data_IF_163033506299
#
_entry.id   IF_163033506299
#
_cell.length_a   1.000
_cell.length_b   1.000
_cell.length_c   1.000
_cell.angle_alpha   90.00
_cell.angle_beta   90.00
_cell.angle_gamma   90.00
#
_symmetry.space_group_name_H-M   'P 1'
#
loop_
_entity.id
_entity.type
_entity.pdbx_description
1 polymer ?
#
# COMPACT_ATOMS: atom_id res chain seq x y z
N UNK A 1 -4.27 25.98 -14.26
CA UNK A 1 -3.75 24.89 -14.99
C UNK A 1 -3.15 24.02 -14.94
N UNK A 2 -3.15 22.57 -15.14
CA UNK A 2 -2.67 21.34 -14.19
C UNK A 2 -1.65 21.23 -14.72
N UNK A 3 -0.25 21.22 -14.68
CA UNK A 3 0.86 20.91 -15.00
C UNK A 3 1.47 19.43 -15.30
N UNK A 4 0.57 18.78 -16.18
CA UNK A 4 1.14 17.29 -16.24
C UNK A 4 1.26 16.99 -17.97
N UNK A 5 2.38 16.15 -18.19
CA UNK A 5 2.55 15.89 -19.85
C UNK A 5 1.45 14.47 -19.17
N UNK A 6 0.74 14.51 -20.85
CA UNK A 6 -0.25 12.85 -21.03
C UNK A 6 0.70 12.19 -21.99
N UNK A 7 1.43 11.07 -21.51
CA UNK A 7 2.14 10.35 -22.15
C UNK A 7 1.46 8.86 -23.15
N UNK A 8 1.01 8.83 -24.15
CA UNK A 8 0.31 8.33 -24.57
C UNK A 8 0.95 7.82 -26.22
N UNK A 9 2.56 8.07 -26.69
CA UNK A 9 2.97 7.52 -27.47
C UNK A 9 4.60 7.85 -26.95
N UNK A 10 5.59 7.19 -28.14
CA UNK A 10 6.94 6.75 -27.73
C UNK A 10 7.66 8.28 -27.51
N UNK A 11 7.23 9.17 -28.05
CA UNK A 11 8.37 10.42 -28.03
C UNK A 11 7.83 11.22 -26.34
N UNK A 12 6.23 11.35 -26.13
CA UNK A 12 6.19 11.71 -24.67
C UNK A 12 6.88 11.15 -23.70
N UNK A 13 7.19 9.56 -23.77
CA UNK A 13 7.51 8.87 -22.95
C UNK A 13 8.89 8.98 -22.85
N UNK A 14 9.38 9.27 -23.88
CA UNK A 14 10.98 8.73 -24.23
C UNK A 14 12.04 10.70 -23.71
N UNK A 15 10.84 11.27 -23.69
CA UNK A 15 10.90 12.61 -22.54
C UNK A 15 10.78 12.66 -21.51
N UNK A 16 9.05 11.62 -20.86
CA UNK A 16 9.41 11.42 -19.44
C UNK A 16 10.51 10.71 -18.74
N UNK A 17 11.03 9.75 -19.44
CA UNK A 17 11.75 9.04 -19.05
C UNK A 17 13.10 9.56 -18.77
N UNK A 18 13.64 10.42 -19.62
CA UNK A 18 14.76 11.39 -19.52
C UNK A 18 14.82 12.53 -18.52
N UNK A 19 13.36 12.78 -18.38
CA UNK A 19 12.96 14.08 -17.05
C UNK A 19 13.33 13.03 -15.77
N UNK A 20 12.12 12.53 -16.13
CA UNK A 20 12.41 11.04 -14.21
C UNK A 20 14.00 10.89 -14.32
N UNK A 21 14.85 10.28 -15.51
CA UNK A 21 15.94 9.79 -14.87
C UNK A 21 17.16 10.88 -14.04
N UNK A 22 16.71 12.22 -14.33
CA UNK A 22 17.31 13.14 -13.56
C UNK A 22 16.87 13.56 -11.93
N UNK A 23 15.71 13.21 -11.78
CA UNK A 23 14.86 13.64 -10.11
C UNK A 23 15.87 12.62 -9.22
N UNK A 24 15.67 13.17 -8.30
CA UNK A 24 16.52 12.60 -6.68
C UNK A 24 15.96 11.31 -5.84
N UNK A 25 14.60 11.66 -6.41
CA UNK A 25 13.41 10.42 -6.10
C UNK A 25 11.99 10.89 -7.12
N UNK A 26 11.33 9.92 -7.44
CA UNK A 26 9.81 9.71 -8.11
C UNK A 26 8.73 9.39 -6.78
N UNK A 27 7.82 10.22 -7.50
CA UNK A 27 6.72 9.87 -6.96
C UNK A 27 5.46 9.52 -7.68
N UNK A 28 4.45 8.08 -7.22
CA UNK A 28 4.07 7.45 -7.63
C UNK A 28 2.70 6.99 -7.50
N UNK A 29 2.09 7.07 -8.27
CA UNK A 29 0.55 6.33 -8.16
C UNK A 29 0.21 5.94 -9.09
N UNK A 30 -0.88 4.91 -9.09
CA UNK A 30 -1.32 4.08 -10.07
C UNK A 30 -2.94 4.11 -10.10
N UNK A 31 -4.14 3.94 -11.40
CA UNK A 31 -4.97 4.15 -11.77
C UNK A 31 -5.63 2.88 -12.21
N UNK A 32 -6.62 2.54 -12.32
CA UNK A 32 -7.44 2.09 -12.94
C UNK A 32 -8.44 0.92 -12.47
N UNK A 33 -9.08 -0.15 -13.13
CA UNK A 33 -10.17 -0.88 -12.58
C UNK A 33 -9.74 -1.98 -11.53
N UNK A 34 -10.05 -1.93 -10.92
CA UNK A 34 -10.29 -3.05 -9.46
C UNK A 34 -8.64 -2.95 -9.20
N UNK A 35 -7.70 -2.39 -8.97
CA UNK A 35 -6.46 -2.40 -9.09
C UNK A 35 -6.30 -3.23 -7.39
N UNK A 36 -5.03 -4.10 -7.91
CA UNK A 36 -4.85 -5.46 -7.10
C UNK A 36 -5.96 -6.21 -6.84
N UNK A 37 -7.09 -6.67 -7.35
CA UNK A 37 -8.08 -7.65 -7.30
C UNK A 37 -7.74 -8.59 -8.49
N UNK A 38 -8.48 -9.73 -8.37
CA UNK A 38 -8.32 -11.09 -9.46
C UNK A 38 -8.91 -10.24 -11.01
N UNK A 39 -9.54 -9.62 -11.26
CA UNK A 39 -9.81 -8.89 -12.58
C UNK A 39 -9.06 -6.99 -12.92
N UNK A 40 -8.14 -7.39 -11.74
CA UNK A 40 -7.54 -6.06 -11.87
C UNK A 40 -6.99 -5.55 -13.06
N UNK A 41 -6.89 -4.34 -13.85
CA UNK A 41 -6.35 -3.48 -14.99
C UNK A 41 -6.18 -2.65 -14.60
N UNK A 42 -4.67 -2.23 -14.55
CA UNK A 42 -3.76 -1.02 -14.51
C UNK A 42 -4.08 -0.43 -16.17
N UNK A 43 -4.33 0.86 -15.95
CA UNK A 43 -5.23 2.28 -17.08
C UNK A 43 -3.98 3.12 -17.16
N UNK A 44 -3.32 3.48 -15.93
CA UNK A 44 -2.37 5.04 -15.78
C UNK A 44 -1.36 4.24 -14.72
N UNK A 45 -0.25 5.23 -15.08
CA UNK A 45 0.76 4.95 -14.21
C UNK A 45 1.06 6.51 -14.19
N UNK A 46 0.66 7.10 -13.06
CA UNK A 46 1.44 8.81 -12.69
C UNK A 46 2.59 8.85 -12.10
N UNK A 47 3.81 9.68 -12.38
CA UNK A 47 4.59 9.72 -12.06
C UNK A 47 5.20 11.37 -12.22
N UNK A 48 5.43 11.47 -11.08
CA UNK A 48 6.12 13.02 -10.80
C UNK A 48 7.77 13.25 -10.17
N UNK A 49 8.40 14.10 -10.75
CA UNK A 49 9.34 14.18 -9.97
C UNK A 49 9.54 14.76 -8.43
N UNK A 50 10.60 14.91 -7.85
CA UNK A 50 10.94 15.93 -6.94
C UNK A 50 9.77 16.74 -6.68
N UNK A 51 8.97 17.36 -5.36
CA UNK A 51 8.09 18.36 -5.27
C UNK A 51 7.15 18.30 -6.51
N UNK A 52 6.79 17.41 -7.68
CA UNK A 52 6.19 17.29 -7.98
C UNK A 52 6.13 18.24 -9.20
N UNK A 53 7.52 18.53 -8.99
CA UNK A 53 7.98 19.74 -10.29
C UNK A 53 7.19 19.65 -11.78
N UNK A 54 7.26 18.39 -12.40
CA UNK A 54 7.00 17.43 -13.41
C UNK A 54 5.86 16.50 -13.09
N UNK A 55 4.88 16.43 -13.70
CA UNK A 55 4.14 15.15 -13.67
C UNK A 55 3.57 14.76 -14.99
N UNK A 56 3.95 13.20 -15.04
CA UNK A 56 3.81 12.50 -16.22
C UNK A 56 2.59 11.97 -16.06
N UNK A 57 1.34 11.43 -17.08
CA UNK A 57 0.43 10.58 -16.71
C UNK A 57 -0.13 9.57 -17.88
N UNK A 58 1.03 8.14 -17.85
CA UNK A 58 1.29 7.20 -18.95
C UNK A 58 0.13 6.47 -19.00
N UNK A 59 -1.05 6.74 -20.06
CA UNK A 59 -1.79 5.94 -20.40
C UNK A 59 -1.19 4.53 -20.91
N UNK A 60 -1.03 3.60 -19.97
CA UNK A 60 -0.23 2.07 -20.46
C UNK A 60 -1.04 1.56 -21.20
N UNK A 61 -2.70 1.51 -21.52
CA UNK A 61 -3.30 0.73 -22.25
C UNK A 61 -3.20 1.28 -23.74
N UNK A 62 -3.31 2.75 -24.28
CA UNK A 62 -2.56 3.35 -25.33
C UNK A 62 -1.41 3.35 -25.55
N UNK A 63 0.08 3.01 -24.73
CA UNK A 63 1.01 2.98 -25.11
C UNK A 63 1.23 1.40 -25.18
N UNK A 64 0.40 0.18 -24.69
CA UNK A 64 0.46 -1.55 -25.26
C UNK A 64 -0.35 -1.05 -26.76
N UNK A 65 -1.27 -0.54 -26.67
CA UNK A 65 -2.19 -0.74 -28.47
C UNK A 65 -1.19 0.01 -29.63
N UNK A 66 -0.45 0.64 -29.34
CA UNK A 66 0.70 1.43 -29.80
C UNK A 66 2.57 0.76 -30.07
N UNK A 67 2.30 0.11 -29.46
CA UNK A 67 3.58 -0.92 -29.45
C UNK A 67 4.95 0.07 -29.21
N UNK A 68 4.60 1.19 -28.02
CA UNK A 68 5.54 1.90 -27.61
C UNK A 68 6.51 1.21 -26.37
N UNK A 69 5.86 -0.35 -26.20
CA UNK A 69 6.46 -0.97 -24.95
C UNK A 69 7.78 -0.89 -24.95
N UNK A 70 8.77 -0.44 -25.83
CA UNK A 70 9.99 -0.23 -25.75
C UNK A 70 10.49 0.59 -24.83
N UNK A 71 10.17 1.96 -25.66
CA UNK A 71 10.13 3.43 -24.48
C UNK A 71 9.80 3.17 -23.09
N UNK A 72 8.67 2.72 -22.84
CA UNK A 72 7.82 2.52 -21.93
C UNK A 72 9.43 1.55 -20.73
N UNK A 73 9.80 0.56 -21.51
CA UNK A 73 10.97 -0.21 -21.05
C UNK A 73 11.88 0.90 -20.13
N UNK A 74 12.15 2.20 -20.76
CA UNK A 74 13.05 2.78 -19.86
C UNK A 74 12.80 3.82 -18.40
N UNK A 75 11.15 3.97 -18.29
CA UNK A 75 10.84 3.76 -17.14
C UNK A 75 10.73 2.81 -16.24
N UNK A 76 10.16 1.80 -16.64
CA UNK A 76 10.47 0.75 -15.97
C UNK A 76 11.31 0.08 -15.25
N UNK A 77 12.45 0.17 -16.41
CA UNK A 77 13.79 0.05 -15.66
C UNK A 77 13.98 1.25 -14.38
N UNK A 78 13.55 2.47 -14.44
CA UNK A 78 14.09 2.73 -13.12
C UNK A 78 13.04 3.14 -12.09
N UNK A 79 12.24 2.54 -12.37
CA UNK A 79 11.09 1.78 -11.30
C UNK A 79 11.98 0.65 -10.70
N UNK A 80 12.01 -0.66 -11.01
CA UNK A 80 13.23 -1.83 -10.40
C UNK A 80 14.07 -1.16 -10.39
N UNK A 81 14.61 -0.45 -10.62
CA UNK A 81 16.19 0.13 -10.07
C UNK A 81 16.70 0.32 -8.24
N UNK A 82 17.11 0.17 -7.56
CA UNK A 82 16.94 0.03 -5.61
C UNK A 82 17.75 1.28 -5.53
N UNK A 83 18.43 2.12 -6.42
CA UNK A 83 19.63 2.89 -6.30
C UNK A 83 18.27 4.71 -6.83
N UNK A 84 17.29 4.13 -7.15
CA UNK A 84 15.78 5.13 -7.47
C UNK A 84 14.88 5.34 -6.56
N UNK A 85 14.87 5.87 -5.72
CA UNK A 85 13.81 6.15 -4.83
C UNK A 85 12.24 6.53 -5.21
N UNK A 86 11.43 5.86 -4.63
CA UNK A 86 9.70 5.16 -4.97
C UNK A 86 8.88 6.02 -3.87
N UNK A 87 8.53 7.51 -3.81
CA UNK A 87 7.64 7.55 -2.92
C UNK A 87 6.12 7.37 -3.43
N UNK A 88 5.51 6.54 -2.37
CA UNK A 88 4.55 6.30 -2.84
C UNK A 88 3.44 6.37 -1.52
N UNK A 89 2.42 6.37 -1.59
CA UNK A 89 1.25 5.86 -0.44
C UNK A 89 0.39 4.56 -0.42
N UNK A 90 0.24 3.83 0.37
CA UNK A 90 -0.24 2.47 -0.10
C UNK A 90 0.45 1.82 -0.87
N UNK A 91 1.16 1.53 -1.51
CA UNK A 91 1.53 1.07 -2.73
C UNK A 91 1.32 -0.34 -2.90
N UNK A 92 0.37 -1.15 -2.24
CA UNK A 92 0.33 -2.86 -2.30
C UNK A 92 -0.19 -3.52 -3.45
N UNK A 93 -0.99 -2.37 -4.10
CA UNK A 93 -2.42 -2.52 -5.19
C UNK A 93 -1.28 -2.23 -5.88
N UNK A 94 -0.46 -0.66 -6.17
CA UNK A 94 0.28 -0.83 -7.18
C UNK A 94 1.50 -1.44 -7.56
N UNK A 95 2.02 -1.88 -6.47
CA UNK A 95 3.19 -3.13 -7.14
C UNK A 95 2.61 -4.27 -7.13
N UNK A 96 1.86 -4.96 -6.96
CA UNK A 96 0.86 -6.06 -7.25
C UNK A 96 0.61 -5.58 -8.52
N UNK A 97 0.06 -4.66 -9.35
CA UNK A 97 -0.10 -4.40 -10.50
C UNK A 97 0.83 -4.03 -11.42
N UNK A 98 1.61 -4.09 -11.16
CA UNK A 98 2.77 -3.37 -12.01
C UNK A 98 4.00 -4.54 -12.54
N UNK A 99 3.59 -5.42 -11.19
CA UNK A 99 4.41 -6.49 -11.26
C UNK A 99 3.85 -7.81 -11.90
N UNK A 100 2.49 -7.91 -12.19
CA UNK A 100 1.49 -8.56 -12.56
C UNK A 100 1.72 -7.98 -14.16
N UNK A 101 1.17 -6.64 -14.42
CA UNK A 101 0.80 -5.93 -15.84
C UNK A 101 2.18 -6.19 -16.87
N UNK A 102 3.70 -5.83 -15.66
CA UNK A 102 4.77 -5.65 -16.75
C UNK A 102 5.87 -7.33 -15.68
N UNK A 103 5.92 -7.82 -15.23
CA UNK A 103 6.83 -8.55 -14.59
C UNK A 103 7.84 -7.62 -13.84
N UNK A 104 8.07 -6.51 -13.69
CA UNK A 104 8.51 -5.64 -13.17
C UNK A 104 8.55 -5.77 -11.37
N UNK A 105 9.75 -5.71 -10.83
CA UNK A 105 9.49 -5.67 -9.36
C UNK A 105 10.12 -4.20 -8.88
N UNK A 106 9.25 -3.51 -8.78
CA UNK A 106 9.14 -2.79 -7.75
C UNK A 106 10.20 -2.41 -6.74
N UNK A 107 11.42 -1.75 -6.55
CA UNK A 107 12.50 -1.65 -5.89
C UNK A 107 12.23 0.03 -4.99
N UNK A 108 12.95 0.41 -4.00
CA UNK A 108 13.51 1.39 -2.96
C UNK A 108 12.58 2.42 -2.89
N UNK A 109 11.11 1.94 -2.50
CA UNK A 109 9.97 1.97 -2.20
C UNK A 109 10.02 2.91 -0.69
N UNK A 110 9.77 4.08 -0.74
CA UNK A 110 9.26 4.64 1.11
C UNK A 110 7.28 5.16 0.74
N UNK A 111 7.06 4.24 1.59
CA UNK A 111 5.87 4.31 1.53
C UNK A 111 4.99 5.23 2.70
N UNK A 112 4.63 6.34 1.89
CA UNK A 112 4.21 7.60 3.53
C UNK A 112 3.09 7.14 4.61
N UNK A 113 2.64 6.00 4.05
CA UNK A 113 1.50 5.52 5.34
C UNK A 113 2.25 4.78 6.35
N UNK A 114 3.16 3.94 5.97
CA UNK A 114 4.19 3.83 6.87
C UNK A 114 5.03 4.82 8.09
N UNK A 115 5.55 5.83 7.05
CA UNK A 115 5.91 6.84 8.29
C UNK A 115 4.98 7.71 8.49
N UNK A 116 3.89 7.96 8.20
CA UNK A 116 2.45 8.19 9.27
C UNK A 116 2.60 7.29 10.51
N UNK A 117 2.48 5.96 10.29
CA UNK A 117 2.48 5.40 11.74
C UNK A 117 3.42 4.61 12.19
N UNK A 118 4.51 4.68 11.80
CA UNK A 118 5.84 5.00 12.76
C UNK A 118 5.83 6.45 13.74
N UNK A 119 5.79 7.45 13.29
CA UNK A 119 5.56 8.68 13.87
C UNK A 119 4.72 8.92 14.49
N UNK A 120 3.44 8.16 14.48
CA UNK A 120 2.25 8.06 15.66
C UNK A 120 3.33 7.84 17.45
N UNK A 121 4.46 7.22 17.19
CA UNK A 121 4.73 6.49 18.61
C UNK A 121 5.94 7.64 18.65
N UNK A 122 6.79 8.04 17.42
CA UNK A 122 8.32 8.10 17.86
C UNK A 122 8.35 9.62 18.03
N UNK A 123 7.58 10.43 17.29
CA UNK A 123 7.50 11.93 17.39
C UNK A 123 6.19 12.60 18.14
N UNK A 124 5.45 11.71 17.47
CA UNK A 124 3.59 12.39 18.23
C UNK A 124 3.24 11.65 19.74
N UNK A 125 4.14 10.84 20.11
CA UNK A 125 4.33 10.52 21.78
C UNK A 125 3.01 9.32 21.94
N UNK A 126 1.92 8.43 20.89
CA UNK A 126 0.79 8.16 20.98
C UNK A 126 1.48 6.91 21.62
N UNK A 127 0.17 6.80 22.77
CA UNK A 127 -0.04 5.34 23.73
C UNK A 127 -0.80 4.59 22.95
N UNK A 128 -0.89 3.26 23.83
CA UNK A 128 -1.30 2.10 23.46
C UNK A 128 -2.95 2.48 23.47
N UNK A 129 -3.15 2.57 24.48
CA UNK A 129 -4.94 3.18 24.39
C UNK A 129 -5.08 4.01 23.16
N UNK A 130 -4.58 5.19 22.70
CA UNK A 130 -5.06 5.89 21.66
C UNK A 130 -4.76 5.08 20.20
N UNK A 131 -3.96 4.28 20.36
CA UNK A 131 -3.69 2.37 19.00
C UNK A 131 -5.36 1.82 19.20
N UNK A 132 -5.58 1.76 20.31
CA UNK A 132 -6.60 0.87 20.53
C UNK A 132 -7.95 1.51 20.17
N UNK A 133 -8.32 2.86 20.14
CA UNK A 133 -9.49 3.48 19.73
C UNK A 133 -9.55 3.84 18.63
N UNK A 134 -8.51 3.80 18.06
CA UNK A 134 -7.98 4.02 16.51
C UNK A 134 -8.18 2.41 15.74
N UNK A 135 -8.08 1.43 16.27
CA UNK A 135 -8.65 0.04 15.58
C UNK A 135 -10.22 0.37 16.01
N UNK A 136 -10.53 0.42 16.66
CA UNK A 136 -12.24 0.62 16.99
C UNK A 136 -12.75 1.83 16.13
N UNK A 137 -11.71 2.68 16.07
CA UNK A 137 -12.86 3.92 14.94
C UNK A 137 -12.91 3.49 13.16
N UNK A 138 -13.55 4.64 13.11
CA UNK A 138 -13.52 4.41 11.22
C UNK A 138 -13.97 3.42 10.69
N UNK A 139 -15.44 2.90 11.05
CA UNK A 139 -16.56 2.29 10.13
C UNK A 139 -16.27 0.69 10.63
N UNK A 140 -15.19 0.38 11.09
CA UNK A 140 -14.80 -0.93 11.22
C UNK A 140 -15.81 -1.51 12.07
N UNK A 141 -16.60 -2.73 11.89
CA UNK A 141 -17.08 -2.89 12.99
C UNK A 141 -16.55 -4.44 14.43
N UNK A 142 -15.39 -3.33 14.72
CA UNK A 142 -14.83 -3.57 16.05
C UNK A 142 -14.97 -2.57 17.33
N UNK A 143 -15.62 -3.57 18.23
CA UNK A 143 -16.00 -2.75 19.33
C UNK A 143 -15.01 -2.83 20.34
N UNK A 144 -14.55 -1.46 20.77
CA UNK A 144 -13.90 -1.38 21.62
C UNK A 144 -13.65 -2.21 22.78
N UNK A 145 -14.42 -2.74 23.11
CA UNK A 145 -14.46 -4.26 24.68
C UNK A 145 -13.63 -5.33 23.94
N UNK A 146 -14.40 -5.19 22.95
CA UNK A 146 -13.71 -6.99 21.82
C UNK A 146 -12.06 -6.65 21.75
N UNK A 147 -12.18 -5.64 21.27
CA UNK A 147 -10.56 -5.65 21.34
C UNK A 147 -9.57 -5.25 22.97
N UNK A 148 -10.51 -4.72 23.95
CA UNK A 148 -9.89 -4.96 25.07
C UNK A 148 -10.02 -6.48 26.05
N UNK A 149 -10.83 -7.02 25.43
CA UNK A 149 -10.81 -8.55 25.90
C UNK A 149 -9.64 -9.82 25.23
N UNK A 150 -9.37 -9.35 24.23
CA UNK A 150 -8.74 -10.18 23.16
C UNK A 150 -6.95 -9.39 23.12
N UNK A 151 -6.09 -8.94 23.92
CA UNK A 151 -4.98 -7.72 23.85
C UNK A 151 -3.81 -8.51 23.24
N UNK A 152 -3.79 -9.83 23.46
CA UNK A 152 -3.12 -10.70 22.29
C UNK A 152 -3.05 -10.92 20.91
N UNK A 153 -4.57 -10.58 20.60
CA UNK A 153 -4.88 -10.87 18.95
C UNK A 153 -4.42 -9.79 18.21
N UNK A 154 -4.79 -8.21 19.23
CA UNK A 154 -4.80 -6.71 18.79
C UNK A 154 -2.80 -6.62 18.43
N UNK A 155 -2.10 -6.87 19.68
CA UNK A 155 -1.08 -6.44 19.77
C UNK A 155 -0.26 -6.38 18.90
N UNK A 156 0.49 -5.18 19.02
CA UNK A 156 1.32 -4.41 17.65
C UNK A 156 0.68 -4.16 16.39
N UNK A 157 -0.69 -4.64 16.20
CA UNK A 157 -1.54 -4.15 14.99
C UNK A 157 -2.12 -2.55 15.03
N UNK A 158 -1.74 -2.12 13.56
CA UNK A 158 -2.05 -0.86 13.10
C UNK A 158 -2.85 -0.31 12.36
N UNK A 159 -4.51 0.46 12.55
CA UNK A 159 -4.68 0.73 11.65
C UNK A 159 -4.25 1.51 10.53
N UNK A 160 -4.49 1.30 9.23
CA UNK A 160 -3.90 1.85 7.89
C UNK A 160 -4.64 3.62 7.84
N UNK A 161 -4.18 4.70 7.32
CA UNK A 161 -4.86 5.95 7.35
C UNK A 161 -5.01 5.80 5.48
N UNK A 162 -6.29 6.28 5.40
CA UNK A 162 -6.01 7.04 3.49
C UNK A 162 -5.34 8.50 3.59
N UNK A 163 -4.81 8.45 2.89
CA UNK A 163 -4.17 9.86 1.88
C UNK A 163 -5.27 11.26 2.15
N UNK A 164 -6.32 11.48 2.18
CA UNK A 164 -7.01 12.50 2.63
C UNK A 164 -7.61 12.84 3.47
N UNK A 165 -7.88 11.28 4.19
CA UNK A 165 -7.57 11.99 5.69
C UNK A 165 -6.36 12.45 6.30
N UNK A 166 -5.03 12.07 6.06
CA UNK A 166 -4.11 12.52 6.11
C UNK A 166 -3.43 13.78 5.83
N UNK A 167 -4.36 14.23 4.73
CA UNK A 167 -4.31 15.65 4.39
C UNK A 167 -4.87 16.63 4.82
N UNK A 168 -6.06 16.04 5.31
CA UNK A 168 -6.65 17.04 6.37
C UNK A 168 -6.35 17.17 7.59
N UNK A 169 -5.89 16.56 8.27
CA UNK A 169 -4.77 16.28 9.55
C UNK A 169 -3.85 17.30 9.10
N UNK A 170 -3.17 16.90 8.28
CA UNK A 170 -1.54 17.63 8.22
C UNK A 170 -1.84 19.30 7.96
N UNK A 171 -2.71 19.54 7.57
CA UNK A 171 -2.94 20.97 6.59
C UNK A 171 -2.28 21.34 6.03
N UNK A 172 -1.61 20.56 4.72
CA UNK A 172 -0.77 20.79 3.43
C UNK A 172 -1.10 21.88 2.93
N UNK A 173 -0.54 23.01 2.19
CA UNK A 173 -0.39 23.62 1.21
C UNK A 173 -1.85 23.10 -0.07
N UNK A 174 -2.19 21.64 -0.11
CA UNK A 174 -2.85 21.11 -0.97
C UNK A 174 -4.61 21.03 -0.65
N UNK A 175 -5.22 20.50 -1.33
CA UNK A 175 -6.75 20.34 -1.31
C UNK A 175 -6.72 18.78 -0.97
N UNK A 176 -7.79 18.29 -0.68
CA UNK A 176 -7.85 16.79 -0.69
C UNK A 176 -8.12 16.10 -1.98
N UNK A 177 -8.77 14.97 -2.03
CA UNK A 177 -9.17 14.11 -3.49
C UNK A 177 -10.44 15.01 -3.89
N UNK A 178 -10.75 15.27 -5.48
CA UNK A 178 -11.35 15.92 -6.21
C UNK A 178 -12.89 15.13 -5.89
N UNK A 179 -13.80 15.83 -5.41
CA UNK A 179 -15.27 15.41 -4.85
C UNK A 179 -15.76 15.10 -6.35
N UNK A 180 -15.74 15.66 -6.91
CA UNK A 180 -16.37 14.64 -8.41
C UNK A 180 -16.07 13.70 -9.04
N UNK A 181 -14.67 13.17 -9.40
CA UNK A 181 -14.02 12.09 -8.98
C UNK A 181 -14.29 10.94 -8.21
N UNK A 182 -14.58 11.49 -7.06
CA UNK A 182 -14.95 10.40 -6.13
C UNK A 182 -16.35 10.11 -6.18
N UNK A 183 -17.43 10.69 -6.23
CA UNK A 183 -18.76 10.50 -6.94
C UNK A 183 -18.81 10.13 -8.08
N UNK A 184 -17.87 10.11 -9.07
CA UNK A 184 -17.71 9.56 -10.23
C UNK A 184 -17.62 8.08 -10.06
N UNK A 185 -16.60 7.81 -9.04
CA UNK A 185 -15.95 6.37 -8.95
C UNK A 185 -17.35 5.28 -8.22
N UNK A 186 -17.76 6.36 -7.10
CA UNK A 186 -19.02 5.65 -6.23
C UNK A 186 -20.05 5.38 -7.29
N UNK A 187 -20.40 5.91 -8.49
CA UNK A 187 -21.78 5.72 -9.21
C UNK A 187 -21.14 4.87 -10.28
N UNK A 188 -20.23 4.87 -10.90
CA UNK A 188 -19.60 4.26 -11.76
C UNK A 188 -19.01 3.24 -11.45
N UNK A 189 -18.36 3.11 -10.23
CA UNK A 189 -17.21 1.90 -10.24
C UNK A 189 -16.05 2.66 -10.48
N UNK A 190 -14.79 1.35 -10.63
CA UNK A 190 -13.51 1.71 -11.14
C UNK A 190 -13.46 1.22 -12.95
N UNK A 191 -14.60 1.04 -13.71
CA UNK A 191 -14.93 0.67 -15.21
C UNK A 191 -14.34 2.27 -15.87
N UNK A 192 -14.56 2.94 -15.38
CA UNK A 192 -14.30 4.76 -16.05
C UNK A 192 -12.98 4.68 -16.12
N UNK A 193 -11.95 4.51 -15.50
CA UNK A 193 -10.70 4.14 -15.98
C UNK A 193 -10.04 3.23 -17.29
N UNK A 194 -11.12 2.65 -18.10
CA UNK A 194 -10.73 2.12 -19.24
C UNK A 194 -11.16 2.47 -20.10
N UNK A 195 -12.47 3.66 -20.09
CA UNK A 195 -12.60 4.35 -21.07
C UNK A 195 -11.91 5.39 -22.23
N UNK A 196 -12.01 5.20 -23.59
CA UNK A 196 -11.24 6.69 -24.12
C UNK A 196 -12.06 6.77 -25.02
N UNK A 197 -11.55 8.10 -25.52
CA UNK A 197 -10.63 9.13 -24.63
C UNK A 197 -11.18 9.36 -23.01
N UNK A 198 -9.88 9.25 -22.06
CA UNK A 198 -9.98 9.47 -20.95
C UNK A 198 -10.64 10.81 -20.62
N UNK A 199 -11.64 10.87 -19.39
CA UNK A 199 -12.43 12.12 -19.32
C UNK A 199 -10.94 13.11 -18.64
N UNK A 200 -10.60 14.58 -19.20
CA UNK A 200 -9.77 15.19 -18.37
C UNK A 200 -9.87 15.76 -17.11
N UNK A 201 -10.99 15.37 -16.10
CA UNK A 201 -11.04 15.04 -14.89
C UNK A 201 -10.42 14.04 -14.59
N UNK A 202 -10.10 12.99 -14.81
CA UNK A 202 -9.61 11.32 -14.89
C UNK A 202 -7.97 11.71 -14.50
N UNK A 203 -7.46 12.71 -15.38
CA UNK A 203 -6.49 13.14 -15.81
C UNK A 203 -5.88 13.63 -14.94
N UNK A 204 -6.70 15.01 -14.59
CA UNK A 204 -6.42 15.85 -13.43
C UNK A 204 -6.43 15.33 -11.93
N UNK A 205 -7.11 14.65 -11.83
CA UNK A 205 -6.95 13.78 -10.37
C UNK A 205 -5.89 12.50 -10.26
N UNK A 206 -5.45 12.01 -11.61
CA UNK A 206 -4.62 11.41 -11.33
C UNK A 206 -3.46 12.39 -11.12
N UNK A 207 -3.50 13.00 -11.93
CA UNK A 207 -1.78 14.52 -11.82
C UNK A 207 -2.09 14.97 -10.17
N UNK A 208 -3.25 15.41 -9.68
CA UNK A 208 -3.23 16.01 -8.44
C UNK A 208 -3.31 14.80 -6.98
N UNK A 209 -3.69 13.22 -7.40
CA UNK A 209 -2.65 12.26 -6.16
C UNK A 209 -1.32 12.40 -6.31
N UNK A 210 -0.68 12.52 -7.16
CA UNK A 210 1.18 12.68 -7.08
C UNK A 210 1.38 14.18 -6.41
N UNK A 211 0.99 15.26 -6.72
CA UNK A 211 0.92 16.32 -6.18
C UNK A 211 0.75 16.33 -4.52
N UNK A 212 -0.35 16.06 -4.43
CA UNK A 212 -0.61 15.37 -2.62
C UNK A 212 0.57 14.86 -2.00
N UNK A 213 0.78 13.39 -2.83
CA UNK A 213 2.12 12.78 -2.13
C UNK A 213 3.03 13.40 -1.78
N UNK A 214 3.39 14.28 -2.72
CA UNK A 214 5.01 15.47 -2.80
C UNK A 214 4.68 16.26 -1.61
N UNK A 215 3.66 16.79 -1.65
CA UNK A 215 2.95 17.50 -0.31
C UNK A 215 3.07 16.84 0.96
N UNK A 216 2.99 15.72 0.97
CA UNK A 216 2.72 14.88 2.21
C UNK A 216 4.26 14.55 2.84
N UNK A 217 4.93 14.40 1.69
CA UNK A 217 6.51 13.88 1.62
C UNK A 217 7.36 15.11 2.60
N UNK A 218 7.18 16.55 1.73
CA UNK A 218 7.49 17.49 2.26
C UNK A 218 7.04 17.65 3.54
N UNK A 219 5.99 17.56 3.89
CA UNK A 219 4.83 17.91 5.03
C UNK A 219 6.22 16.97 6.24
N UNK A 220 5.93 15.49 6.21
CA UNK A 220 6.52 14.58 6.92
C UNK A 220 8.12 14.90 7.19
N UNK A 221 8.88 15.11 6.02
CA UNK A 221 9.98 15.55 6.45
C UNK A 221 10.37 16.92 7.68
N UNK A 222 9.57 17.64 7.42
CA UNK A 222 9.60 19.27 7.76
C UNK A 222 8.87 18.98 9.06
N UNK A 223 8.31 17.85 9.81
CA UNK A 223 7.80 17.38 11.68
C UNK A 223 8.59 16.18 11.81
N UNK A 224 9.67 15.75 11.12
CA UNK A 224 10.74 14.59 11.17
C UNK A 224 9.88 13.73 11.60
N UNK A 225 8.63 13.16 11.07
CA UNK A 225 8.75 11.92 10.63
C UNK A 225 9.49 11.18 9.60
N UNK A 226 9.81 11.75 8.30
CA UNK A 226 10.91 11.31 7.75
C UNK A 226 12.53 11.84 8.26
N UNK A 227 13.43 11.22 8.31
CA UNK A 227 14.67 12.04 8.61
C UNK A 227 16.00 10.89 8.19
N UNK A 228 17.00 11.38 7.93
CA UNK A 228 18.30 10.89 7.63
C UNK A 228 18.53 9.41 8.06
N UNK A 229 17.91 9.59 9.66
CA UNK A 229 18.21 8.51 10.24
C UNK A 229 17.42 6.86 10.52
N UNK A 230 15.97 7.47 9.80
CA UNK A 230 15.13 6.28 10.05
C UNK A 230 14.45 6.24 8.67
N UNK A 231 14.78 6.49 6.95
CA UNK A 231 15.03 6.82 5.97
C UNK A 231 14.84 5.27 5.64
N UNK A 232 16.23 4.57 6.14
CA UNK A 232 16.91 3.99 5.37
C UNK A 232 15.66 2.41 5.89
N UNK A 233 15.25 2.44 7.20
CA UNK A 233 14.65 1.50 7.94
C UNK A 233 13.02 1.90 7.60
N UNK A 234 12.45 2.96 7.05
CA UNK A 234 11.17 3.30 6.20
C UNK A 234 11.15 2.52 4.72
N UNK A 235 12.48 2.69 4.09
CA UNK A 235 12.31 1.90 2.58
C UNK A 235 12.36 0.60 2.96
N UNK A 236 12.91 -0.41 3.75
CA UNK A 236 12.75 -1.22 4.00
C UNK A 236 11.56 -2.38 4.67
N UNK A 237 10.86 -1.25 5.36
CA UNK A 237 9.72 -1.66 6.07
C UNK A 237 8.66 -1.84 4.87
N UNK A 238 9.06 -0.50 4.00
CA UNK A 238 7.78 -0.07 3.24
C UNK A 238 8.28 -1.37 1.92
N UNK A 239 9.59 -1.85 1.43
CA UNK A 239 9.49 -2.94 0.80
C UNK A 239 8.88 -4.28 0.83
N UNK A 240 8.87 -4.64 2.50
CA UNK A 240 8.13 -5.74 3.60
C UNK A 240 6.55 -5.55 3.04
N UNK A 241 6.16 -3.97 2.86
CA UNK A 241 4.64 -3.58 2.97
C UNK A 241 4.20 -3.93 1.28
N UNK A 242 5.17 -3.52 0.31
CA UNK A 242 4.93 -3.72 -0.87
C UNK A 242 4.46 -5.39 -1.55
N UNK A 243 6.32 -6.18 -0.78
CA UNK A 243 5.85 -7.25 -1.01
C UNK A 243 5.01 -8.37 -0.12
N UNK A 244 4.06 -7.78 0.71
CA UNK A 244 2.81 -8.66 1.17
C UNK A 244 1.74 -9.10 0.66
N UNK A 245 1.64 -8.62 -0.23
CA UNK A 245 0.62 -9.15 -1.18
C UNK A 245 1.22 -9.99 -2.13
N UNK A 246 2.52 -9.95 -2.13
CA UNK A 246 3.01 -10.57 -3.48
C UNK A 246 2.98 -12.15 -3.38
N UNK A 247 2.81 -13.04 -2.09
CA UNK A 247 2.49 -14.22 -2.26
C UNK A 247 0.91 -14.49 -2.12
N UNK A 248 0.03 -13.98 -1.49
CA UNK A 248 -0.96 -14.07 -1.83
C UNK A 248 -1.84 -13.68 -3.17
N UNK A 249 -0.86 -13.04 -4.41
CA UNK A 249 -1.53 -12.42 -5.24
C UNK A 249 -2.68 -11.53 -5.39
N UNK A 250 -3.26 -11.40 -6.84
CA UNK A 250 -4.68 -10.86 -7.18
C UNK A 250 -5.72 -12.10 -6.63
N UNK A 251 -6.76 -11.46 -5.41
CA UNK A 251 -7.65 -12.10 -4.64
C UNK A 251 -9.15 -11.62 -5.50
N UNK A 252 -10.20 -12.06 -5.34
CA UNK A 252 -11.44 -11.94 -5.84
C UNK A 252 -12.00 -10.94 -5.10
N UNK A 253 -12.52 -9.63 -5.10
CA UNK A 253 -12.97 -8.54 -5.01
C UNK A 253 -13.55 -8.75 -3.19
N UNK A 254 -14.63 -9.67 -2.82
CA UNK A 254 -15.20 -10.76 -1.89
C UNK A 254 -14.38 -11.72 -1.43
N UNK A 255 -13.16 -11.44 -1.20
CA UNK A 255 -12.17 -12.65 -1.07
C UNK A 255 -12.03 -12.08 0.74
N UNK A 256 -12.56 -13.01 1.52
CA UNK A 256 -12.51 -12.50 2.95
C UNK A 256 -10.95 -12.03 3.90
N UNK A 257 -9.96 -12.72 3.39
CA UNK A 257 -8.32 -12.85 3.49
C UNK A 257 -7.80 -11.25 2.25
N UNK A 258 -8.79 -10.78 1.69
CA UNK A 258 -8.13 -9.77 0.48
C UNK A 258 -8.01 -8.26 1.54
N UNK A 259 -8.03 -7.44 0.73
CA UNK A 259 -7.96 -5.54 1.25
C UNK A 259 -8.45 -5.61 2.47
N UNK A 260 -7.40 -4.48 3.49
CA UNK A 260 -7.87 -4.19 4.71
C UNK A 260 -7.28 -2.81 5.23
N UNK A 261 -7.92 -2.34 5.64
CA UNK A 261 -7.58 -1.01 6.29
C UNK A 261 -6.68 -1.22 7.42
N UNK A 262 -6.03 -2.36 8.17
CA UNK A 262 -5.30 -3.42 8.93
C UNK A 262 -3.91 -3.45 8.45
N UNK A 263 -2.70 -2.89 8.85
CA UNK A 263 -1.42 -3.29 8.66
C UNK A 263 -1.46 -4.94 8.76
N UNK A 264 -0.68 -5.45 7.73
CA UNK A 264 0.27 -6.62 7.90
C UNK A 264 1.36 -6.75 9.09
N UNK A 265 1.04 -7.82 9.69
CA UNK A 265 2.11 -8.15 10.83
C UNK A 265 3.47 -8.31 9.89
N UNK A 266 5.12 -8.07 10.83
CA UNK A 266 6.67 -8.41 10.28
C UNK A 266 6.44 -7.06 9.03
N UNK A 267 6.00 -6.23 8.88
CA UNK A 267 6.19 -5.01 7.95
C UNK A 267 7.12 -4.04 8.66
N UNK A 268 6.55 -3.77 10.01
CA UNK A 268 7.34 -2.45 10.82
C UNK A 268 8.51 -3.07 11.80
N UNK A 269 8.71 -4.51 11.46
CA UNK A 269 9.99 -5.27 11.91
C UNK A 269 10.49 -6.27 11.24
N UNK A 270 11.54 -6.92 11.07
CA UNK A 270 11.94 -7.81 9.93
C UNK A 270 11.74 -8.96 10.74
N UNK A 271 10.83 -9.93 10.25
CA UNK A 271 10.68 -11.02 10.87
C UNK A 271 11.99 -11.81 11.33
N UNK A 272 11.94 -12.44 12.47
CA UNK A 272 12.99 -13.38 13.12
C UNK A 272 12.25 -14.69 12.94
N UNK A 273 13.37 -15.70 12.60
CA UNK A 273 13.52 -17.02 13.38
C UNK A 273 12.26 -17.98 11.92
N UNK A 274 11.74 -18.58 12.17
CA UNK A 274 11.11 -19.73 11.19
C UNK A 274 10.08 -19.17 10.92
N UNK A 275 10.30 -18.71 9.40
CA UNK A 275 8.73 -18.08 8.86
C UNK A 275 7.97 -19.39 8.33
N UNK A 276 6.45 -19.49 8.55
CA UNK A 276 5.39 -20.18 7.67
C UNK A 276 4.32 -19.64 6.89
N UNK A 277 4.03 -20.39 5.97
CA UNK A 277 2.57 -19.35 5.59
C UNK A 277 1.31 -19.74 5.83
N UNK A 278 0.86 -18.33 5.99
CA UNK A 278 -0.89 -17.91 6.86
C UNK A 278 -1.53 -18.90 5.95
N UNK A 279 -2.23 -19.94 6.20
CA UNK A 279 -3.59 -20.48 5.19
C UNK A 279 -4.62 -19.68 4.97
N UNK A 280 -4.69 -18.38 5.55
CA UNK A 280 -5.52 -17.62 5.02
C UNK A 280 -5.23 -16.81 3.88
N UNK A 281 -4.34 -15.53 4.02
CA UNK A 281 -3.37 -14.36 3.14
C UNK A 281 -2.60 -15.22 2.44
N UNK A 282 -1.82 -16.61 2.65
CA UNK A 282 -0.77 -16.73 1.64
C UNK A 282 0.42 -16.43 2.18
N UNK A 283 0.69 -14.96 3.13
CA UNK A 283 1.98 -14.61 3.38
C UNK A 283 2.88 -15.25 4.20
N UNK A 284 3.88 -15.25 4.05
CA UNK A 284 4.92 -15.68 5.07
C UNK A 284 4.89 -14.88 5.72
N UNK A 285 4.74 -15.85 7.16
CA UNK A 285 4.93 -14.89 8.22
C UNK A 285 5.44 -15.59 9.52
N UNK A 286 6.38 -14.44 10.52
CA UNK A 286 7.19 -15.29 11.29
C UNK A 286 6.07 -15.91 12.61
N UNK A 287 6.78 -17.04 13.46
CA UNK A 287 5.68 -17.27 14.36
C UNK A 287 4.91 -16.24 15.07
N UNK A 288 5.08 -15.24 15.06
CA UNK A 288 4.40 -14.34 16.44
C UNK A 288 3.21 -13.82 15.78
N UNK A 289 3.44 -13.93 14.35
CA UNK A 289 1.89 -13.33 14.03
C UNK A 289 1.06 -14.49 13.69
N UNK A 290 1.12 -15.49 14.39
CA UNK A 290 -0.09 -16.32 15.09
C UNK A 290 -0.76 -16.23 16.46
N UNK A 291 -1.42 -16.81 16.66
CA UNK A 291 -2.37 -16.59 18.31
C UNK A 291 -2.03 -17.61 18.36
N UNK A 292 -1.42 -17.66 19.71
CA UNK A 292 -0.32 -18.93 20.49
C UNK A 292 -1.92 -19.89 21.71
N UNK A 293 -1.84 -20.96 21.83
CA UNK A 293 -2.14 -21.84 22.65
C UNK A 293 -1.04 -22.07 23.70
N UNK A 294 -1.25 -22.08 24.90
CA UNK A 294 -0.46 -22.78 26.26
C UNK A 294 -0.61 -23.25 27.31
N UNK A 295 -0.02 -24.13 27.23
CA UNK A 295 -0.02 -25.23 28.72
C UNK A 295 0.99 -24.54 29.95
N UNK A 296 0.64 -23.59 30.28
CA UNK A 296 1.63 -23.14 31.69
C UNK A 296 2.40 -22.60 31.09
N UNK A 297 3.87 -22.89 30.92
CA UNK A 297 4.91 -21.87 30.50
C UNK A 297 5.07 -22.29 28.28
N UNK A 298 4.51 -23.40 28.45
CA UNK A 298 5.30 -23.79 27.05
C UNK A 298 3.93 -23.37 26.30
N UNK A 299 4.19 -22.82 24.88
CA UNK A 299 3.63 -22.79 23.98
C UNK A 299 3.09 -24.11 23.06
N UNK A 300 2.20 -25.07 23.03
CA UNK A 300 1.38 -26.19 22.70
C UNK A 300 1.11 -26.10 21.35
N UNK A 301 0.44 -25.02 20.62
CA UNK A 301 -0.62 -24.59 19.43
C UNK A 301 -0.02 -23.19 19.17
N UNK A 302 -0.31 -23.43 17.71
CA UNK A 302 -0.48 -21.69 17.09
C UNK A 302 -1.65 -22.25 16.36
N UNK A 303 -2.33 -21.01 15.96
CA UNK A 303 -3.53 -20.91 14.97
C UNK A 303 -3.30 -21.42 13.54
N UNK A 304 -3.61 -21.50 12.63
CA UNK A 304 -3.75 -22.05 10.90
C UNK A 304 -3.20 -20.75 10.36
N UNK A 305 -3.88 -19.76 10.92
CA UNK A 305 -4.03 -18.36 9.93
C UNK A 305 -3.76 -17.19 11.01
N UNK A 306 -2.82 -16.23 10.49
CA UNK A 306 -2.57 -14.90 10.95
C UNK A 306 -3.51 -13.89 12.16
N UNK A 307 -2.93 -13.53 12.80
CA UNK A 307 -3.79 -12.44 13.92
C UNK A 307 -4.29 -11.69 12.84
N UNK A 308 -3.88 -10.55 11.92
CA UNK A 308 -4.58 -10.19 11.01
C UNK A 308 -5.34 -10.76 10.11
N UNK A 309 -5.36 -11.63 9.67
CA UNK A 309 -6.68 -12.07 9.26
C UNK A 309 -7.40 -12.92 10.44
N UNK A 310 -7.08 -13.27 11.08
CA UNK A 310 -8.27 -13.47 12.16
C UNK A 310 -8.99 -12.03 12.66
N UNK A 311 -8.80 -10.95 12.97
CA UNK A 311 -8.80 -9.82 12.94
C UNK A 311 -9.98 -9.31 11.38
N UNK A 312 -9.14 -9.55 10.34
CA UNK A 312 -10.30 -9.54 9.04
C UNK A 312 -11.45 -10.16 9.02
N UNK A 313 -11.93 -11.36 9.70
CA UNK A 313 -12.83 -12.47 10.07
C UNK A 313 -13.59 -11.51 10.76
N UNK A 314 -13.18 -10.48 11.71
CA UNK A 314 -14.24 -10.02 13.28
C UNK A 314 -14.27 -8.55 12.42
N UNK A 315 -13.93 -8.22 11.46
CA UNK A 315 -14.34 -6.50 10.65
C UNK A 315 -15.25 -6.70 9.68
N UNK A 316 -14.86 -8.40 8.69
CA UNK A 316 -16.16 -8.67 7.81
C UNK A 316 -17.33 -9.22 8.26
N UNK A 317 -17.39 -9.73 9.81
CA UNK A 317 -18.53 -10.57 10.42
C UNK A 317 -18.61 -11.87 9.52
N UNK A 318 -17.46 -12.42 9.18
CA UNK A 318 -17.74 -13.86 8.50
C UNK A 318 -17.15 -14.51 9.48
N UNK A 319 -17.63 -16.32 9.35
CA UNK A 319 -17.32 -17.41 10.19
C UNK A 319 -16.26 -17.91 9.13
N UNK A 320 -15.21 -18.86 9.69
CA UNK A 320 -14.17 -18.93 9.36
C UNK A 320 -14.10 -19.99 10.18
N UNK A 321 -13.40 -21.27 9.93
CA UNK A 321 -12.80 -21.91 10.68
C UNK A 321 -11.16 -22.03 10.73
N UNK A 322 -11.15 -21.88 12.32
CA UNK A 322 -9.63 -21.80 12.48
C UNK A 322 -8.95 -22.64 13.14
N UNK A 323 -8.37 -23.44 12.78
CA UNK A 323 -7.94 -25.18 13.53
C UNK A 323 -6.29 -24.38 14.05
N UNK A 324 -6.02 -25.18 15.43
CA UNK A 324 -5.14 -25.18 15.86
C UNK A 324 -3.77 -25.79 15.51
N UNK A 325 -2.65 -25.63 15.15
CA UNK A 325 -1.66 -26.47 14.90
C UNK A 325 -0.57 -26.23 15.82
N UNK A 326 0.09 -28.05 16.30
CA UNK A 326 0.43 -27.79 17.27
C UNK A 326 2.17 -27.70 16.99
N UNK A 327 2.78 -27.58 18.20
CA UNK A 327 4.04 -26.51 17.90
C UNK A 327 4.86 -28.37 17.24
N UNK A 328 4.85 -29.71 18.06
CA UNK A 328 5.70 -30.63 17.13
C UNK A 328 5.76 -30.59 15.63
N UNK A 329 4.83 -30.54 15.17
CA UNK A 329 4.52 -30.13 13.57
C UNK A 329 5.58 -29.15 12.64
N UNK A 330 6.08 -28.12 13.57
CA UNK A 330 6.77 -27.16 12.92
C UNK A 330 8.79 -27.06 13.04
N UNK A 331 8.85 -28.81 13.88
CA UNK A 331 9.85 -29.12 14.08
C UNK A 331 10.49 -30.22 12.99
N UNK A 332 9.34 -30.43 12.49
CA UNK A 332 9.99 -31.62 10.87
C UNK A 332 9.68 -31.08 9.38
N UNK A 333 9.91 -30.07 9.15
CA UNK A 333 10.13 -29.25 7.70
C UNK A 333 11.37 -28.37 7.41
#
# INVERSE_FOLDING_TARGET
MSRYVYCANAPTVANAARVLASSPFLIIDCEGKNIGAADGVLSLMCIGTANAEHIFVFDVLALRSRNALSQLRLVLDLLADPTVKKIMWDCRNDFLEITATYGVLLQGVLDLQLAEIDSRASVRGEKEWKRTVRLAARGRRLPLPLIKQNPDLFSGVHSLQGMDACIKEARPLTTGKDPQVVAMHKTNGSMIWLDRPLLPQLLHYAAHDIEMIGALYEHFRSQSWITPLNEDALVDQSMRYAYSLYHQGRVAEDDVFGSSSVLPLDVLREPRGLTVPCQGCNRMQSLHCFTISRRGRQIVARTNICRVCQIKLLIKQVDHPVSWVNVTTYASR
#
